data_IF_083319279113
#
_entry.id   IF_083319279113
#
_cell.length_a   1.000
_cell.length_b   1.000
_cell.length_c   1.000
_cell.angle_alpha   90.00
_cell.angle_beta   90.00
_cell.angle_gamma   90.00
#
_symmetry.space_group_name_H-M   'P 1'
#
loop_
_entity.id
_entity.type
_entity.pdbx_description
1 polymer ?
#
# COMPACT_ATOMS: atom_id res chain seq x y z
N UNK A 1 1.53 -52.41 4.85
CA UNK A 1 2.00 -51.37 3.86
C UNK A 1 1.79 -50.42 4.40
N UNK A 2 3.19 -49.64 5.15
CA UNK A 2 2.43 -47.94 5.28
C UNK A 2 3.19 -47.70 4.28
N UNK A 3 2.64 -46.54 3.47
CA UNK A 3 2.40 -45.84 2.23
C UNK A 3 3.71 -45.10 2.55
N UNK A 4 4.57 -45.23 1.67
CA UNK A 4 5.48 -44.17 1.36
C UNK A 4 5.88 -42.40 1.69
N UNK A 5 6.52 -41.89 2.13
CA UNK A 5 6.25 -40.45 1.54
C UNK A 5 6.57 -40.33 0.49
N UNK A 6 5.87 -39.45 -0.09
CA UNK A 6 6.11 -39.14 -1.21
C UNK A 6 6.62 -37.61 -0.87
N UNK A 7 8.39 -37.83 -1.17
CA UNK A 7 9.06 -36.29 -0.65
C UNK A 7 9.88 -36.02 -2.26
N UNK A 8 9.82 -35.86 -3.48
CA UNK A 8 10.31 -35.45 -4.31
C UNK A 8 9.81 -33.84 -3.17
N UNK A 9 10.89 -33.27 -3.35
CA UNK A 9 10.86 -31.73 -3.18
C UNK A 9 10.37 -30.84 -4.30
N UNK A 10 9.48 -30.23 -4.72
CA UNK A 10 9.05 -29.77 -5.65
C UNK A 10 10.23 -28.78 -6.49
N UNK A 11 10.22 -28.76 -7.69
CA UNK A 11 11.20 -27.79 -8.44
C UNK A 11 10.93 -26.52 -8.18
N UNK A 12 11.48 -25.15 -8.64
CA UNK A 12 11.03 -24.27 -8.40
C UNK A 12 10.14 -23.67 -9.61
N UNK A 13 10.36 -24.61 -10.42
CA UNK A 13 9.01 -24.00 -11.37
C UNK A 13 8.01 -24.40 -10.68
N UNK A 14 7.94 -25.62 -10.05
CA UNK A 14 6.31 -26.42 -9.84
C UNK A 14 6.14 -25.56 -8.52
N UNK A 15 6.45 -24.64 -7.56
CA UNK A 15 6.48 -23.78 -6.49
C UNK A 15 5.85 -22.39 -7.33
N UNK A 16 6.64 -22.10 -7.86
CA UNK A 16 6.36 -20.61 -8.76
C UNK A 16 4.96 -21.07 -9.72
N UNK A 17 4.98 -22.39 -10.62
CA UNK A 17 3.59 -22.70 -10.95
C UNK A 17 2.49 -22.93 -9.95
N UNK A 18 2.61 -23.28 -9.24
CA UNK A 18 1.72 -22.83 -7.88
C UNK A 18 1.00 -21.76 -7.44
N UNK A 19 2.43 -20.76 -7.56
CA UNK A 19 2.33 -19.74 -7.17
C UNK A 19 1.51 -18.60 -7.72
N UNK A 20 1.68 -18.75 -9.04
CA UNK A 20 0.59 -18.10 -10.13
C UNK A 20 -0.49 -18.44 -10.18
N UNK A 21 -1.00 -19.73 -10.21
CA UNK A 21 -1.88 -20.56 -9.99
C UNK A 21 -2.90 -19.79 -9.05
N UNK A 22 -2.50 -19.59 -7.90
CA UNK A 22 -2.87 -19.08 -6.73
C UNK A 22 -3.91 -17.45 -6.92
N UNK A 23 -2.92 -17.02 -7.64
CA UNK A 23 -3.07 -15.60 -8.32
C UNK A 23 -3.75 -15.31 -9.74
N UNK A 24 -3.96 -16.54 -10.39
CA UNK A 24 -4.92 -16.23 -11.53
C UNK A 24 -6.39 -15.50 -11.50
N UNK A 25 -7.00 -15.45 -10.34
CA UNK A 25 -8.05 -14.40 -10.19
C UNK A 25 -7.50 -13.10 -10.32
N UNK A 26 -6.73 -12.77 -9.81
CA UNK A 26 -5.74 -11.08 -9.71
C UNK A 26 -5.71 -10.67 -10.88
N UNK A 27 -4.61 -11.15 -11.72
CA UNK A 27 -4.22 -10.96 -12.80
C UNK A 27 -5.53 -11.43 -14.24
N UNK A 28 -5.23 -9.44 -14.64
CA UNK A 28 -6.26 -9.31 -15.96
C UNK A 28 -5.98 -8.35 -16.73
N UNK A 29 -6.59 -8.30 -17.82
CA UNK A 29 -5.90 -6.58 -18.02
C UNK A 29 -6.19 -5.64 -17.89
N UNK A 30 -6.72 -5.58 -16.43
CA UNK A 30 -6.84 -4.38 -15.88
C UNK A 30 -6.14 -4.29 -14.61
N UNK A 31 -5.58 -5.57 -14.19
CA UNK A 31 -4.22 -5.81 -13.62
C UNK A 31 -3.25 -6.80 -13.68
N UNK A 32 -2.06 -5.90 -13.98
CA UNK A 32 -1.08 -6.30 -14.02
C UNK A 32 0.25 -6.10 -13.22
N UNK A 33 -0.18 -5.23 -12.16
CA UNK A 33 0.56 -5.80 -10.81
C UNK A 33 0.31 -6.30 -9.63
N UNK A 34 1.02 -7.16 -9.39
CA UNK A 34 0.62 -8.23 -8.06
C UNK A 34 1.39 -8.82 -7.54
N UNK A 35 1.10 -9.22 -6.47
CA UNK A 35 2.95 -10.20 -5.53
C UNK A 35 2.30 -11.34 -6.19
N UNK A 36 3.23 -11.76 -6.81
CA UNK A 36 3.48 -13.06 -7.55
C UNK A 36 4.42 -14.26 -6.57
N UNK A 37 4.80 -14.06 -5.63
CA UNK A 37 5.39 -14.46 -4.43
C UNK A 37 5.48 -14.12 -3.35
N UNK A 38 5.14 -14.75 -1.86
CA UNK A 38 4.57 -14.13 -0.68
C UNK A 38 5.97 -15.25 0.53
N UNK A 39 6.82 -15.13 0.03
CA UNK A 39 7.77 -15.58 1.27
C UNK A 39 7.44 -17.49 1.31
N UNK A 40 7.76 -17.61 2.32
CA UNK A 40 7.45 -19.15 2.59
C UNK A 40 6.30 -19.99 2.25
N UNK A 41 5.20 -18.99 2.51
CA UNK A 41 3.51 -19.48 2.32
C UNK A 41 3.34 -20.13 0.48
N UNK A 42 4.74 -19.59 -0.11
CA UNK A 42 4.45 -20.11 -1.61
C UNK A 42 5.70 -20.96 -1.80
N UNK A 43 6.28 -21.28 -0.67
CA UNK A 43 7.87 -22.22 -0.32
C UNK A 43 9.36 -21.98 -1.08
N UNK A 44 9.10 -20.12 -0.67
CA UNK A 44 10.27 -19.39 -1.02
C UNK A 44 10.59 -18.64 0.13
N UNK A 45 11.40 -19.02 1.33
CA UNK A 45 11.17 -18.74 2.49
C UNK A 45 12.17 -17.35 2.54
N UNK A 46 12.20 -15.87 2.79
CA UNK A 46 12.93 -15.02 2.77
C UNK A 46 12.76 -14.07 1.16
N UNK A 47 12.06 -14.95 0.59
CA UNK A 47 12.13 -14.48 -1.02
C UNK A 47 10.44 -13.88 -1.23
N UNK A 48 10.51 -12.70 -2.02
CA UNK A 48 8.96 -12.31 -2.16
C UNK A 48 9.56 -11.81 -4.05
N UNK A 49 8.54 -11.88 -4.90
CA UNK A 49 8.12 -11.50 -5.92
C UNK A 49 6.85 -10.49 -6.64
N UNK A 50 7.52 -9.22 -6.51
CA UNK A 50 6.28 -8.44 -6.69
C UNK A 50 6.57 -8.35 -8.71
N UNK A 51 4.90 -8.19 -9.05
CA UNK A 51 5.00 -8.23 -10.61
C UNK A 51 4.68 -6.25 -11.23
N UNK A 52 5.29 -6.08 -11.79
CA UNK A 52 4.45 -4.49 -12.28
C UNK A 52 4.23 -4.97 -14.15
N UNK A 53 3.39 -4.56 -14.65
CA UNK A 53 3.14 -4.81 -15.85
C UNK A 53 4.50 -5.92 -16.73
N UNK A 54 4.49 -6.95 -16.53
CA UNK A 54 5.28 -7.81 -16.59
C UNK A 54 6.82 -8.30 -16.14
N UNK A 55 7.14 -7.07 -15.67
CA UNK A 55 8.71 -7.24 -15.10
C UNK A 55 8.89 -7.47 -13.30
N UNK A 56 9.54 -8.13 -13.32
CA UNK A 56 9.72 -8.99 -12.08
C UNK A 56 10.40 -8.09 -11.37
N UNK A 57 10.02 -7.70 -9.80
CA UNK A 57 11.02 -7.35 -8.40
C UNK A 57 11.13 -8.51 -7.81
N UNK A 58 12.27 -8.77 -7.68
CA UNK A 58 12.68 -9.87 -6.37
C UNK A 58 12.85 -8.87 -4.78
N UNK A 59 12.48 -9.32 -4.27
CA UNK A 59 13.09 -8.80 -2.95
C UNK A 59 13.52 -9.69 -1.66
N UNK A 60 14.54 -9.87 -1.76
CA UNK A 60 15.48 -10.88 -0.15
C UNK A 60 15.64 -10.02 1.46
N UNK A 61 14.75 -11.06 2.00
CA UNK A 61 15.47 -10.49 3.49
C UNK A 61 16.38 -11.44 4.19
N UNK A 62 17.47 -10.60 4.90
CA UNK A 62 18.12 -11.61 5.40
C UNK A 62 19.23 -12.55 4.87
N UNK A 63 18.98 -12.38 3.16
CA UNK A 63 19.60 -13.26 2.25
C UNK A 63 20.34 -12.52 1.13
N UNK A 64 20.93 -13.01 -0.10
CA UNK A 64 21.50 -12.96 -1.25
C UNK A 64 20.55 -13.36 -2.18
N UNK A 65 20.42 -12.68 -3.35
CA UNK A 65 19.88 -13.25 -4.42
C UNK A 65 20.00 -15.01 -4.69
N UNK A 66 18.98 -15.64 -4.34
CA UNK A 66 19.70 -17.05 -4.67
C UNK A 66 20.02 -17.44 -6.19
N UNK A 67 20.97 -18.22 -6.43
CA UNK A 67 21.57 -18.73 -7.41
C UNK A 67 20.23 -18.92 -9.06
N UNK A 68 19.13 -19.41 -8.55
CA UNK A 68 18.10 -20.00 -8.74
C UNK A 68 17.48 -19.27 -9.74
N UNK A 69 17.61 -17.82 -8.85
CA UNK A 69 16.66 -17.13 -9.24
C UNK A 69 16.63 -16.12 -10.75
N UNK A 70 17.91 -16.47 -11.18
CA UNK A 70 18.05 -16.00 -12.45
C UNK A 70 17.81 -17.27 -13.95
N UNK A 71 17.00 -18.16 -13.10
CA UNK A 71 16.41 -19.55 -13.82
C UNK A 71 15.11 -19.11 -13.82
N UNK A 72 14.13 -17.97 -12.82
CA UNK A 72 12.90 -18.13 -12.51
C UNK A 72 12.00 -17.67 -13.98
N UNK A 73 11.42 -18.33 -14.70
CA UNK A 73 10.89 -18.35 -16.10
C UNK A 73 11.47 -17.18 -17.20
N UNK A 74 10.50 -16.64 -17.80
CA UNK A 74 10.89 -15.94 -18.96
C UNK A 74 9.98 -14.52 -18.41
N UNK A 75 10.03 -13.91 -17.18
CA UNK A 75 9.78 -12.08 -17.09
C UNK A 75 10.31 -11.33 -18.47
N UNK A 76 9.79 -10.45 -18.70
CA UNK A 76 10.41 -9.35 -19.71
C UNK A 76 11.87 -8.59 -19.27
N UNK A 77 11.91 -8.42 -17.97
CA UNK A 77 13.11 -7.84 -16.79
C UNK A 77 13.02 -8.60 -15.56
N UNK A 78 14.13 -8.19 -15.33
CA UNK A 78 14.38 -9.14 -13.57
C UNK A 78 15.03 -7.90 -12.96
N UNK A 79 14.45 -7.65 -11.73
CA UNK A 79 15.27 -6.59 -10.74
C UNK A 79 15.57 -7.23 -9.73
N UNK A 80 16.29 -7.20 -8.81
CA UNK A 80 16.34 -7.24 -7.62
C UNK A 80 16.77 -6.20 -6.23
N UNK A 81 16.39 -6.35 -5.37
CA UNK A 81 16.75 -5.54 -3.95
C UNK A 81 16.79 -6.22 -2.76
N UNK A 82 17.95 -6.57 -1.90
CA UNK A 82 17.42 -6.39 -0.32
C UNK A 82 16.46 -5.52 0.29
N UNK A 83 15.84 -5.86 0.86
CA UNK A 83 14.73 -5.58 1.82
C UNK A 83 15.39 -5.34 3.29
N UNK A 84 16.11 -3.96 3.49
CA UNK A 84 16.67 -3.15 4.49
C UNK A 84 16.05 -1.79 4.86
N UNK A 85 16.10 -1.97 5.62
CA UNK A 85 15.47 -0.54 6.72
C UNK A 85 16.17 0.64 6.54
N UNK A 86 17.84 0.46 6.70
CA UNK A 86 18.78 1.10 6.85
C UNK A 86 19.32 1.72 5.50
N UNK A 87 19.29 0.63 4.18
CA UNK A 87 19.95 0.56 3.19
C UNK A 87 18.73 0.77 2.20
N UNK A 88 18.84 1.78 1.15
CA UNK A 88 17.41 2.51 0.18
C UNK A 88 17.73 2.63 -1.01
N UNK A 89 19.10 1.94 -1.50
CA UNK A 89 19.48 1.28 -2.80
C UNK A 89 18.53 1.05 -3.96
N UNK A 90 18.37 1.40 -4.66
CA UNK A 90 17.50 1.20 -5.96
C UNK A 90 17.42 -0.27 -5.97
N UNK A 91 16.43 -1.04 -6.99
CA UNK A 91 16.17 -2.83 -7.15
C UNK A 91 17.49 -2.34 -8.56
N UNK A 92 18.87 -3.51 -8.50
CA UNK A 92 19.84 -4.15 -9.39
C UNK A 92 18.88 -4.91 -10.04
N UNK A 93 19.12 -4.51 -11.85
CA UNK A 93 18.83 -5.28 -12.88
C UNK A 93 19.68 -6.30 -13.21
N UNK A 94 19.04 -7.63 -13.24
CA UNK A 94 19.18 -8.94 -13.06
C UNK A 94 19.48 -9.56 -14.25
N UNK A 95 18.29 -9.95 -15.16
CA UNK A 95 17.73 -10.59 -16.51
C UNK A 95 16.43 -9.62 -17.46
N UNK A 96 17.16 -10.06 -18.28
CA UNK A 96 15.96 -9.80 -19.54
C UNK A 96 16.57 -8.07 -19.91
N UNK A 97 15.18 -7.81 -20.27
CA UNK A 97 15.55 -6.24 -20.79
C UNK A 97 15.68 -5.03 -19.53
N UNK A 98 16.75 -4.12 -19.94
CA UNK A 98 16.73 -2.88 -19.02
C UNK A 98 15.30 -2.28 -19.40
N UNK A 99 14.35 -1.83 -18.05
CA UNK A 99 13.34 -0.99 -18.16
C UNK A 99 13.40 0.77 -18.47
N UNK A 100 12.92 0.74 -19.52
CA UNK A 100 12.92 2.22 -19.60
C UNK A 100 12.17 3.15 -18.32
N UNK A 101 12.64 3.93 -17.43
CA UNK A 101 11.67 4.36 -16.52
C UNK A 101 11.15 6.11 -17.04
N UNK A 102 10.28 5.95 -15.83
CA UNK A 102 9.41 5.19 -15.55
C UNK A 102 8.64 4.82 -16.48
N UNK A 103 7.90 3.85 -16.31
CA UNK A 103 6.71 2.97 -16.36
C UNK A 103 5.59 3.17 -15.95
N UNK A 104 4.46 2.38 -16.17
CA UNK A 104 2.74 2.11 -16.17
C UNK A 104 2.75 0.53 -16.04
N UNK A 105 1.83 0.14 -14.85
CA UNK A 105 1.49 -0.54 -14.42
C UNK A 105 -0.29 -0.63 -14.08
N UNK A 106 -0.47 -1.48 -14.23
CA UNK A 106 -2.10 -1.16 -13.91
C UNK A 106 -2.37 -2.03 -12.87
N UNK A 107 -3.62 -1.24 -12.27
CA UNK A 107 -4.25 -2.39 -11.22
C UNK A 107 -5.78 -1.77 -11.00
N UNK A 108 -6.67 -2.75 -11.21
CA UNK A 108 -8.68 -2.73 -11.28
C UNK A 108 -8.38 -1.40 -12.20
N UNK A 109 -8.01 -1.57 -13.31
CA UNK A 109 -8.03 -0.27 -14.67
C UNK A 109 -7.77 1.24 -14.05
N UNK A 110 -6.55 1.17 -13.08
CA UNK A 110 -6.07 2.45 -12.87
C UNK A 110 -4.80 2.08 -13.06
N UNK A 111 -3.96 3.56 -13.90
CA UNK A 111 -2.64 3.20 -14.34
C UNK A 111 -1.71 3.99 -12.98
N UNK A 112 -0.51 3.53 -13.02
CA UNK A 112 0.11 3.85 -11.98
C UNK A 112 2.01 3.94 -12.66
N UNK A 113 2.29 4.75 -11.85
CA UNK A 113 3.54 5.12 -12.34
C UNK A 113 4.45 4.09 -11.34
N UNK A 114 5.29 3.48 -12.01
CA UNK A 114 6.27 2.74 -11.30
C UNK A 114 7.79 3.40 -11.96
N UNK A 115 8.71 3.45 -11.28
CA UNK A 115 10.28 3.31 -10.48
C UNK A 115 11.22 2.73 -9.97
N UNK A 116 11.94 1.80 -11.00
CA UNK A 116 12.84 0.98 -10.63
C UNK A 116 13.96 1.40 -9.83
N UNK A 117 14.44 3.07 -10.51
CA UNK A 117 15.37 3.97 -10.02
C UNK A 117 15.35 4.30 -9.00
N UNK A 118 13.91 4.59 -8.29
CA UNK A 118 13.40 4.88 -7.12
C UNK A 118 13.75 4.01 -6.15
N UNK A 119 14.40 4.89 -4.63
CA UNK A 119 15.32 3.97 -3.95
C UNK A 119 14.68 2.95 -3.25
N UNK A 120 13.33 3.22 -2.57
CA UNK A 120 13.41 2.69 -0.87
C UNK A 120 11.81 1.81 -2.09
N UNK A 121 11.05 2.38 -2.04
CA UNK A 121 9.39 2.15 -2.69
C UNK A 121 9.30 2.31 -4.13
N UNK A 122 8.71 1.63 -5.11
CA UNK A 122 8.45 1.81 -6.90
C UNK A 122 7.33 2.10 -7.09
N UNK A 123 6.30 3.43 -6.06
CA UNK A 123 5.55 3.82 -6.63
C UNK A 123 4.16 3.42 -5.95
N UNK A 124 3.92 1.93 -5.90
CA UNK A 124 2.72 1.73 -4.92
C UNK A 124 3.28 0.62 -4.47
N UNK A 125 2.05 0.38 -2.84
CA UNK A 125 2.01 -0.76 -1.93
C UNK A 125 0.63 -1.46 -2.08
N UNK A 126 1.11 -2.90 -2.88
CA UNK A 126 -0.18 -4.16 -3.58
C UNK A 126 -0.39 -4.12 -2.78
N UNK A 127 -0.51 -4.31 -1.25
CA UNK A 127 -1.24 -4.41 0.17
C UNK A 127 -2.49 -4.09 -0.24
N UNK A 128 -2.30 -3.09 -0.43
CA UNK A 128 -3.77 -2.05 -0.24
C UNK A 128 -4.39 -1.76 -1.55
N UNK A 129 -4.60 -2.95 -2.65
CA UNK A 129 -5.32 -2.98 -3.58
C UNK A 129 -6.87 -3.09 -3.22
N UNK A 130 -7.27 -3.84 -2.57
CA UNK A 130 -8.50 -3.90 -1.77
C UNK A 130 -9.51 -2.80 -1.40
N UNK A 131 -8.43 -1.95 -1.15
CA UNK A 131 -8.88 -0.86 0.06
C UNK A 131 -8.90 0.46 -1.35
N UNK A 132 -7.96 0.51 -2.36
CA UNK A 132 -8.24 1.44 -3.36
C UNK A 132 -9.40 1.49 -4.15
N UNK A 133 -10.15 -0.22 -4.61
CA UNK A 133 -10.68 -0.62 -5.32
C UNK A 133 -12.09 0.24 -4.28
N UNK A 134 -12.17 -0.14 -2.76
CA UNK A 134 -13.45 0.26 -2.33
C UNK A 134 -13.27 1.74 -2.05
N UNK A 135 -12.07 2.37 -1.97
CA UNK A 135 -12.31 4.14 -1.97
C UNK A 135 -12.47 4.33 -3.13
N UNK A 136 -12.25 3.90 -4.37
CA UNK A 136 -12.82 4.43 -5.67
C UNK A 136 -14.87 4.00 -5.54
N UNK A 137 -14.93 3.20 -5.43
CA UNK A 137 -15.85 2.85 -5.38
C UNK A 137 -17.15 3.95 -4.27
N UNK A 138 -16.78 3.81 -3.27
CA UNK A 138 -17.06 5.16 -2.21
C UNK A 138 -17.10 6.58 -2.56
N UNK A 139 -16.70 7.03 -3.75
CA UNK A 139 -15.91 8.03 -3.49
C UNK A 139 -16.91 9.44 -4.37
N UNK A 140 -18.41 8.57 -5.45
CA UNK A 140 -19.04 9.43 -6.46
C UNK A 140 -19.33 10.57 -5.41
N UNK A 141 -19.21 12.17 -5.66
CA UNK A 141 -19.43 13.62 -5.58
C UNK A 141 -19.16 13.68 -3.92
N UNK A 142 -18.16 13.01 -3.34
CA UNK A 142 -17.40 12.85 -2.03
C UNK A 142 -16.28 13.63 -2.25
N UNK A 143 -16.11 14.21 -0.95
CA UNK A 143 -14.38 14.57 -0.29
C UNK A 143 -13.64 13.57 0.23
N UNK A 144 -12.62 13.45 -0.03
CA UNK A 144 -11.58 12.38 0.33
C UNK A 144 -10.42 12.66 0.99
N UNK A 145 -9.66 12.81 2.15
CA UNK A 145 -8.51 13.15 2.67
C UNK A 145 -7.83 12.02 2.60
N UNK A 146 -6.48 12.15 2.38
CA UNK A 146 -5.86 11.29 2.06
C UNK A 146 -4.28 11.31 3.02
N UNK A 147 -3.98 11.13 4.27
CA UNK A 147 -2.96 11.24 5.17
C UNK A 147 -1.79 10.46 4.74
N UNK A 148 -0.35 10.66 4.39
CA UNK A 148 0.74 10.29 4.12
C UNK A 148 0.54 9.48 2.56
N UNK A 149 -0.10 10.25 2.18
CA UNK A 149 -0.35 9.76 1.32
C UNK A 149 0.36 9.12 0.15
N UNK A 150 1.89 9.55 0.27
CA UNK A 150 3.52 8.77 -0.61
C UNK A 150 2.94 9.18 -2.08
N UNK A 151 2.72 8.78 -3.17
CA UNK A 151 2.56 8.89 -4.53
C UNK A 151 0.76 8.95 -4.53
N UNK A 152 -0.22 9.39 -3.85
CA UNK A 152 -1.40 10.32 -3.69
C UNK A 152 -2.24 8.61 -4.44
N UNK A 153 -1.82 6.99 -4.51
CA UNK A 153 -2.40 6.01 -5.05
C UNK A 153 -3.96 6.05 -4.55
N UNK A 154 -4.40 6.17 -3.70
CA UNK A 154 -5.56 6.54 -2.60
C UNK A 154 -6.51 7.57 -3.31
N UNK A 155 -5.74 8.66 -3.72
CA UNK A 155 -6.63 9.97 -4.53
C UNK A 155 -7.14 9.94 -5.59
N UNK A 156 -5.97 8.96 -6.31
CA UNK A 156 -6.62 8.86 -7.95
C UNK A 156 -7.78 7.62 -7.87
N UNK A 157 -7.64 6.53 -7.76
CA UNK A 157 -8.68 5.66 -6.60
C UNK A 157 -9.79 6.92 -6.68
N UNK A 158 -9.70 7.85 -5.55
CA UNK A 158 -11.18 8.39 -5.43
C UNK A 158 -11.64 9.68 -6.43
N UNK A 159 -10.19 10.11 -7.45
CA UNK A 159 -10.65 10.69 -8.50
C UNK A 159 -11.34 10.09 -9.48
N UNK A 160 -10.68 8.93 -9.83
CA UNK A 160 -11.20 7.76 -10.70
C UNK A 160 -12.80 7.42 -10.12
N UNK A 161 -12.96 7.34 -9.11
CA UNK A 161 -14.31 7.32 -8.26
C UNK A 161 -15.68 8.25 -8.82
N UNK A 162 -14.95 9.63 -9.04
CA UNK A 162 -15.90 10.62 -9.56
C UNK A 162 -15.72 11.88 -7.84
N UNK A 163 -14.63 11.23 -7.02
CA UNK A 163 -14.39 12.10 -6.08
C UNK A 163 -13.31 13.51 -6.13
N UNK A 164 -13.43 13.84 -5.10
CA UNK A 164 -11.75 15.12 -5.02
C UNK A 164 -11.46 14.76 -3.64
N UNK A 165 -10.21 14.93 -3.92
CA UNK A 165 -9.39 14.60 -3.21
C UNK A 165 -8.53 15.76 -2.36
N UNK A 166 -7.95 15.51 -1.06
CA UNK A 166 -6.87 16.41 -0.24
C UNK A 166 -5.54 15.29 0.37
N UNK A 167 -4.27 15.46 -0.18
CA UNK A 167 -3.51 14.43 -0.43
C UNK A 167 -2.41 15.45 0.46
N UNK A 168 -2.25 14.88 1.56
CA UNK A 168 -0.76 15.50 2.50
C UNK A 168 0.09 14.20 2.83
N UNK A 169 1.13 14.86 2.62
CA UNK A 169 3.05 14.08 2.65
C UNK A 169 4.01 15.44 2.99
N UNK A 170 4.76 14.77 3.60
CA UNK A 170 5.55 15.34 3.74
C UNK A 170 7.20 15.76 3.01
N UNK A 171 6.63 14.79 1.60
CA UNK A 171 7.24 14.64 0.50
C UNK A 171 6.82 15.51 -0.49
N UNK A 172 7.57 16.35 -1.07
CA UNK A 172 7.06 16.95 -2.39
C UNK A 172 7.21 16.14 -3.34
N UNK A 173 8.57 15.61 -3.75
CA UNK A 173 8.60 14.53 -4.85
C UNK A 173 7.62 13.74 -4.71
N UNK A 174 7.39 12.54 -3.45
CA UNK A 174 5.95 12.02 -3.86
C UNK A 174 4.72 12.77 -3.88
N UNK A 175 4.23 14.34 -3.95
CA UNK A 175 3.26 14.32 -4.43
C UNK A 175 3.15 15.11 -5.65
N UNK A 176 4.39 15.32 -6.49
CA UNK A 176 4.56 15.54 -8.01
C UNK A 176 4.57 14.28 -8.01
N UNK A 177 5.10 12.73 -7.92
CA UNK A 177 4.99 11.39 -8.45
C UNK A 177 3.13 11.33 -8.49
N UNK A 178 2.70 11.50 -7.46
CA UNK A 178 1.26 11.76 -7.49
C UNK A 178 0.58 12.06 -8.20
N UNK A 179 0.81 13.44 -8.70
CA UNK A 179 0.20 14.38 -10.11
C UNK A 179 0.07 13.48 -11.29
N UNK A 180 1.34 13.29 -11.87
CA UNK A 180 1.80 12.18 -12.62
C UNK A 180 0.80 11.10 -12.76
N UNK A 181 0.39 10.26 -11.70
CA UNK A 181 -0.41 9.04 -11.34
C UNK A 181 -2.48 9.38 -11.63
N UNK A 182 -2.33 11.30 -11.25
CA UNK A 182 -3.70 11.50 -12.08
C UNK A 182 -3.52 11.76 -13.27
N UNK A 183 -2.94 12.33 -14.19
CA UNK A 183 -2.14 12.68 -15.64
C UNK A 183 -2.54 11.32 -16.15
N UNK A 184 -1.45 10.19 -15.56
CA UNK A 184 -1.61 8.63 -16.45
C UNK A 184 -3.24 7.84 -16.58
N UNK A 185 -4.39 8.86 -15.43
CA UNK A 185 -5.63 8.33 -15.78
C UNK A 185 -6.49 9.37 -16.08
N UNK A 186 -5.88 10.26 -17.18
CA UNK A 186 -6.76 11.30 -17.59
C UNK A 186 -7.50 12.01 -16.53
N UNK A 187 -6.80 12.14 -15.17
CA UNK A 187 -7.60 13.08 -14.01
C UNK A 187 -6.95 14.50 -14.24
N UNK A 188 -7.74 15.51 -14.20
CA UNK A 188 -7.00 16.91 -13.88
C UNK A 188 -6.34 17.22 -12.56
N UNK A 189 -5.00 17.17 -12.25
CA UNK A 189 -4.68 17.17 -10.86
C UNK A 189 -5.07 19.08 -10.43
N UNK A 190 -5.57 19.81 -10.88
CA UNK A 190 -6.20 20.91 -10.64
C UNK A 190 -7.36 20.50 -10.03
N UNK A 191 -7.99 19.74 -10.21
CA UNK A 191 -9.14 19.72 -9.41
C UNK A 191 -9.13 18.81 -8.21
N UNK A 192 -7.95 18.54 -7.57
CA UNK A 192 -7.35 17.90 -6.42
C UNK A 192 -6.31 18.85 -5.60
N UNK A 193 -6.28 18.39 -4.52
CA UNK A 193 -5.30 19.64 -3.36
C UNK A 193 -4.27 18.25 -3.09
N UNK A 194 -3.19 18.79 -3.37
CA UNK A 194 -2.15 18.40 -3.11
C UNK A 194 -1.15 19.10 -1.79
N UNK A 195 -1.04 18.75 -0.48
CA UNK A 195 -0.50 19.32 0.57
C UNK A 195 0.62 19.31 1.22
N UNK A 196 1.95 19.90 0.66
CA UNK A 196 3.00 19.40 1.86
C UNK A 196 3.32 19.67 3.56
N UNK A 197 2.91 18.97 3.92
CA UNK A 197 3.24 18.95 5.23
C UNK A 197 2.86 17.79 6.56
N UNK A 198 2.94 18.22 7.98
CA UNK A 198 2.88 16.74 8.77
C UNK A 198 1.04 16.90 9.16
N UNK A 199 0.91 15.21 8.95
CA UNK A 199 -0.54 15.49 9.14
C UNK A 199 -1.10 15.83 9.97
N UNK A 200 -0.70 15.52 11.40
CA UNK A 200 -1.23 15.67 12.60
C UNK A 200 -1.12 17.39 12.64
N UNK A 201 -0.61 18.26 11.80
CA UNK A 201 -1.18 19.74 12.05
C UNK A 201 -1.69 19.69 11.05
N UNK A 202 -2.40 19.48 9.98
CA UNK A 202 -3.12 19.30 8.95
C UNK A 202 -4.52 19.37 9.11
N UNK A 203 -4.47 17.97 10.10
CA UNK A 203 -5.68 17.73 10.82
C UNK A 203 -6.47 19.01 11.71
N UNK A 204 -5.25 19.30 12.63
CA UNK A 204 -5.82 20.44 13.22
C UNK A 204 -6.00 21.61 12.65
N UNK A 205 -5.55 22.01 11.63
CA UNK A 205 -5.46 23.22 10.65
C UNK A 205 -7.15 22.84 10.17
N UNK A 206 -7.75 21.73 9.67
CA UNK A 206 -8.68 21.45 8.96
C UNK A 206 -9.88 21.65 10.29
N UNK A 207 -9.59 20.92 11.42
CA UNK A 207 -10.53 20.37 12.75
C UNK A 207 -11.29 22.88 12.90
N UNK A 208 -9.85 22.98 13.25
CA UNK A 208 -10.27 24.78 13.37
C UNK A 208 -10.75 25.43 12.26
N UNK A 209 -10.82 24.83 11.08
CA UNK A 209 -11.41 25.59 9.74
C UNK A 209 -12.67 25.24 9.93
N UNK A 210 -13.27 23.94 10.86
CA UNK A 210 -14.58 23.32 10.44
C UNK A 210 -14.65 22.68 9.01
N UNK A 211 -13.62 22.06 8.74
CA UNK A 211 -13.62 21.37 6.79
C UNK A 211 -14.23 19.84 7.48
N UNK A 212 -14.95 19.44 7.07
CA UNK A 212 -15.58 17.61 6.82
C UNK A 212 -15.28 17.21 5.53
N UNK A 213 -15.18 15.98 5.69
CA UNK A 213 -14.83 14.82 4.41
C UNK A 213 -15.73 13.80 4.43
N UNK A 214 -15.90 13.31 3.64
CA UNK A 214 -16.83 11.80 3.68
C UNK A 214 -15.99 10.88 3.89
N UNK A 215 -14.49 10.92 3.42
CA UNK A 215 -13.72 9.79 3.93
C UNK A 215 -12.43 10.14 4.12
N UNK A 216 -11.62 9.73 5.08
CA UNK A 216 -10.27 9.78 5.84
C UNK A 216 -9.71 8.74 5.35
N UNK A 217 -8.48 8.74 5.32
CA UNK A 217 -7.70 7.79 5.16
C UNK A 217 -6.06 7.85 5.94
N UNK A 218 -5.95 7.07 6.71
CA UNK A 218 -4.52 7.27 7.36
C UNK A 218 -3.55 5.98 7.49
N UNK A 219 -3.14 5.88 6.51
CA UNK A 219 -2.00 5.23 5.96
C UNK A 219 -0.34 5.83 6.56
N UNK A 220 0.01 5.69 7.73
CA UNK A 220 1.32 6.06 7.89
C UNK A 220 2.47 5.02 8.00
N UNK A 221 3.96 5.33 7.92
CA UNK A 221 4.82 4.60 8.06
C UNK A 221 4.94 4.44 9.52
N UNK A 222 5.61 3.24 9.85
CA UNK A 222 5.74 2.60 11.02
C UNK A 222 6.25 3.81 11.58
N UNK A 223 7.45 4.47 11.78
CA UNK A 223 8.04 5.21 12.04
C UNK A 223 8.49 6.70 11.28
N UNK A 224 8.50 7.73 11.29
CA UNK A 224 9.02 8.83 10.55
C UNK A 224 9.65 9.74 11.26
N UNK A 225 10.26 10.88 10.67
CA UNK A 225 10.79 11.70 11.41
C UNK A 225 10.61 13.38 10.41
N UNK A 226 10.27 14.21 11.05
CA UNK A 226 10.04 15.21 9.99
C UNK A 226 11.39 16.43 9.93
N UNK A 227 11.12 17.72 9.19
CA UNK A 227 12.43 18.37 8.75
C UNK A 227 12.91 18.75 10.17
N UNK A 228 11.81 18.97 11.14
CA UNK A 228 12.12 20.03 12.55
C UNK A 228 12.80 18.81 13.74
N UNK A 229 12.03 17.65 12.90
CA UNK A 229 13.23 16.94 14.10
C UNK A 229 11.83 15.81 15.10
N UNK A 230 10.43 16.30 14.49
CA UNK A 230 9.47 15.61 15.25
C UNK A 230 9.15 14.19 14.88
N UNK A 231 8.96 13.41 15.47
CA UNK A 231 8.92 11.70 15.29
C UNK A 231 7.52 11.63 15.40
N UNK A 232 6.78 10.80 14.56
CA UNK A 232 6.28 9.75 14.91
C UNK A 232 6.04 8.56 14.90
N UNK A 233 5.63 7.49 15.90
CA UNK A 233 5.68 6.53 15.79
C UNK A 233 4.17 5.96 16.01
N UNK A 234 3.85 4.85 15.37
CA UNK A 234 2.03 4.47 15.29
C UNK A 234 1.85 3.98 16.69
N UNK A 235 2.46 3.28 17.56
CA UNK A 235 1.98 3.09 18.37
C UNK A 235 2.11 3.91 19.67
N UNK A 236 2.43 5.29 19.71
CA UNK A 236 2.45 6.09 20.57
C UNK A 236 1.21 7.24 19.53
N UNK A 237 1.48 7.78 18.27
CA UNK A 237 0.51 8.91 18.14
C UNK A 237 -0.34 8.25 17.07
N UNK A 238 -0.47 7.29 16.83
CA UNK A 238 -1.73 7.18 15.94
C UNK A 238 -3.22 7.16 16.43
N UNK A 239 -3.40 7.06 17.81
CA UNK A 239 -4.31 7.13 17.99
C UNK A 239 -4.86 8.78 18.38
N UNK A 240 -4.12 9.23 18.62
CA UNK A 240 -4.39 10.90 18.73
C UNK A 240 -4.66 11.16 17.15
N UNK A 241 -4.26 10.52 15.73
CA UNK A 241 -3.90 11.40 14.67
C UNK A 241 -5.64 10.65 14.67
N UNK A 242 -6.32 9.00 14.75
CA UNK A 242 -7.42 9.04 14.41
C UNK A 242 -8.63 9.91 15.07
N UNK A 243 -8.17 10.14 16.20
CA UNK A 243 -9.25 10.57 16.82
C UNK A 243 -9.83 12.26 16.46
N UNK A 244 -8.26 12.92 16.30
CA UNK A 244 -8.86 14.57 15.56
C UNK A 244 -9.34 14.12 13.64
N UNK A 245 -8.95 13.23 13.55
CA UNK A 245 -9.43 12.58 11.70
C UNK A 245 -11.13 12.04 12.09
N UNK A 246 -11.65 11.53 13.40
CA UNK A 246 -12.98 11.28 13.43
C UNK A 246 -13.87 12.69 13.12
N UNK A 247 -13.51 13.40 14.24
CA UNK A 247 -13.32 14.81 13.77
C UNK A 247 -14.13 15.86 12.97
N UNK A 248 -13.32 15.48 11.78
CA UNK A 248 -13.46 15.47 10.09
C UNK A 248 -14.84 15.03 9.80
N UNK A 249 -14.66 13.82 10.29
CA UNK A 249 -15.90 13.01 9.16
C UNK A 249 -17.27 13.97 9.09
N UNK A 250 -17.54 13.67 8.02
CA UNK A 250 -19.18 14.49 7.78
C UNK A 250 -20.90 13.20 8.89
N UNK A 251 -21.88 13.46 8.75
CA UNK A 251 -22.54 12.83 9.60
C UNK A 251 -22.53 11.42 9.51
N UNK A 252 -22.31 10.35 7.71
CA UNK A 252 -22.15 9.34 7.45
C UNK A 252 -20.90 9.08 6.94
N UNK A 253 -19.90 9.86 7.24
CA UNK A 253 -18.34 9.97 6.62
C UNK A 253 -17.75 8.60 7.28
N UNK A 254 -16.60 7.78 6.79
CA UNK A 254 -15.65 6.77 7.12
C UNK A 254 -14.33 6.92 7.56
N UNK A 255 -13.62 6.35 8.26
CA UNK A 255 -11.95 6.51 8.47
C UNK A 255 -11.92 5.31 7.58
N UNK A 256 -10.70 5.29 7.05
CA UNK A 256 -9.82 4.13 6.61
C UNK A 256 -8.56 4.21 7.64
N UNK A 257 -8.21 3.34 8.66
CA UNK A 257 -7.13 3.43 9.52
C UNK A 257 -6.67 2.36 8.79
N UNK A 258 -4.98 2.37 8.64
CA UNK A 258 -4.08 1.41 8.40
C UNK A 258 -2.87 1.21 8.95
N UNK A 259 -2.49 -0.08 9.29
CA UNK A 259 -0.96 0.23 9.02
C UNK A 259 0.17 -1.08 9.33
N UNK A 260 1.29 -1.06 8.69
CA UNK A 260 1.79 -1.93 8.52
C UNK A 260 2.77 -2.66 9.66
N UNK A 261 2.59 -2.02 10.45
CA UNK A 261 3.51 -2.37 12.18
C UNK A 261 3.24 -3.72 12.50
N UNK A 262 4.40 -4.70 12.28
CA UNK A 262 4.18 -6.22 12.53
C UNK A 262 3.81 -6.51 14.03
N UNK A 263 5.02 -5.73 14.74
CA UNK A 263 4.85 -6.11 16.82
C UNK A 263 3.14 -5.56 17.28
N UNK A 264 2.29 -4.89 16.73
CA UNK A 264 1.20 -4.39 17.01
C UNK A 264 0.45 -5.83 16.41
N UNK A 265 -1.08 -6.30 17.60
CA UNK A 265 -2.03 -7.16 17.53
C UNK A 265 -2.96 -6.13 16.20
N UNK A 266 -4.05 -7.20 15.93
CA UNK A 266 -4.94 -6.29 15.79
C UNK A 266 -5.67 -5.73 16.80
N UNK A 267 -6.41 -6.24 17.94
CA UNK A 267 -6.95 -5.94 18.88
C UNK A 267 -6.37 -4.86 19.39
N UNK A 268 -4.74 -4.46 19.19
CA UNK A 268 -4.17 -3.75 20.11
C UNK A 268 -4.22 -2.41 19.32
N UNK A 269 -4.42 -2.39 18.04
CA UNK A 269 -4.34 -1.99 16.65
C UNK A 269 -5.97 -1.02 17.06
N UNK A 270 -6.93 -1.71 17.67
CA UNK A 270 -8.49 -1.11 17.76
C UNK A 270 -8.58 -0.51 18.87
N UNK A 271 -7.57 -1.44 20.09
CA UNK A 271 -8.04 -0.15 21.24
C UNK A 271 -7.02 1.34 20.58
N UNK A 272 -6.15 0.93 20.35
CA UNK A 272 -5.11 2.68 19.87
C UNK A 272 -6.45 3.53 19.36
N UNK A 273 -7.16 2.94 18.32
CA UNK A 273 -8.15 3.85 17.54
C UNK A 273 -8.87 4.10 18.23
N UNK A 274 -9.85 3.24 19.52
CA UNK A 274 -11.24 3.66 19.86
C UNK A 274 -10.96 4.28 21.63
N UNK A 275 -9.98 3.80 22.07
CA UNK A 275 -9.31 4.50 23.24
C UNK A 275 -9.20 5.66 23.36
N UNK A 276 -8.84 6.31 22.19
CA UNK A 276 -8.53 8.09 21.94
C UNK A 276 -9.76 8.06 21.36
N UNK A 277 -10.88 7.64 20.99
CA UNK A 277 -12.24 8.67 20.63
C UNK A 277 -12.60 9.15 21.68
N UNK A 278 -13.57 10.56 21.70
CA UNK A 278 -14.35 11.28 22.56
C UNK A 278 -15.32 10.33 23.30
N UNK A 279 -16.05 9.53 22.02
CA UNK A 279 -16.81 8.70 23.21
C UNK A 279 -16.69 7.20 21.97
N UNK A 280 -16.23 6.49 22.69
CA UNK A 280 -16.03 5.42 21.59
C UNK A 280 -16.95 4.36 21.21
N UNK A 281 -18.21 4.13 22.11
CA UNK A 281 -19.76 3.51 22.08
C UNK A 281 -20.19 4.39 20.43
N UNK A 282 -19.92 5.37 20.21
CA UNK A 282 -20.26 5.98 18.89
C UNK A 282 -19.91 5.51 17.75
N UNK A 283 -18.52 4.69 17.81
CA UNK A 283 -17.95 4.01 16.23
C UNK A 283 -18.20 2.38 16.48
N UNK A 284 -18.20 2.06 15.36
CA UNK A 284 -17.83 1.43 14.46
C UNK A 284 -16.85 0.64 13.95
N UNK A 285 -16.10 -0.30 14.05
CA UNK A 285 -14.42 -0.87 13.55
C UNK A 285 -14.83 -2.07 12.87
N UNK A 286 -14.74 -1.83 11.24
CA UNK A 286 -15.06 -3.38 10.92
C UNK A 286 -13.63 -3.74 9.82
N UNK A 287 -12.78 -4.83 10.30
CA UNK A 287 -11.57 -5.61 10.01
C UNK A 287 -11.66 -5.91 8.20
N UNK A 288 -10.83 -5.71 7.85
CA UNK A 288 -10.48 -5.93 6.29
C UNK A 288 -8.98 -7.14 6.27
N UNK A 289 -9.49 -8.20 5.41
CA UNK A 289 -8.55 -8.84 5.41
C UNK A 289 -6.94 -8.62 4.36
N UNK A 290 -5.95 -9.33 4.51
CA UNK A 290 -4.89 -8.67 3.01
C UNK A 290 -5.54 -9.36 2.12
N UNK A 291 -5.23 -8.61 1.09
CA UNK A 291 -5.36 -8.90 -0.36
C UNK A 291 -4.89 -10.52 -0.64
N UNK A 292 -5.82 -11.39 -1.53
CA UNK A 292 -5.49 -12.75 -1.65
C UNK A 292 -3.98 -13.05 -2.68
N UNK A 293 -3.02 -12.38 -2.74
CA UNK A 293 -1.51 -12.38 -3.44
C UNK A 293 -0.63 -12.36 -2.14
N UNK A 294 -1.24 -11.75 -1.19
CA UNK A 294 -0.57 -11.47 0.39
C UNK A 294 -0.76 -12.56 0.93
N UNK A 295 -0.21 -14.38 0.77
CA UNK A 295 0.07 -15.09 1.34
C UNK A 295 0.12 -15.40 2.66
N UNK A 296 1.08 -14.74 3.21
CA UNK A 296 1.86 -14.96 4.35
C UNK A 296 1.42 -14.75 5.28
N UNK A 297 1.77 -14.72 6.78
CA UNK A 297 1.63 -13.77 8.05
C UNK A 297 1.30 -12.20 7.87
N UNK A 298 -0.74 -12.27 8.06
CA UNK A 298 -0.71 -10.68 8.03
C UNK A 298 -0.57 -9.98 9.02
N UNK A 299 0.13 -9.16 8.08
CA UNK A 299 1.06 -8.24 8.79
C UNK A 299 0.45 -6.79 8.66
N UNK A 300 -0.41 -6.56 8.01
CA UNK A 300 -1.30 -4.97 7.71
C UNK A 300 -2.88 -5.04 8.67
N UNK A 301 -3.01 -4.27 9.48
CA UNK A 301 -4.01 -4.19 10.00
C UNK A 301 -4.96 -2.57 9.08
N UNK A 302 -6.21 -3.47 8.83
CA UNK A 302 -7.33 -2.66 7.90
C UNK A 302 -8.00 -2.52 9.19
N UNK A 303 -8.68 -1.02 9.43
CA UNK A 303 -9.77 -1.23 9.93
C UNK A 303 -10.75 0.20 9.05
N UNK A 304 -11.94 -0.41 9.11
CA UNK A 304 -12.27 0.96 8.41
C UNK A 304 -13.92 1.06 9.52
N UNK A 305 -13.59 2.65 10.04
CA UNK A 305 -14.28 3.27 10.81
C UNK A 305 -15.63 3.97 10.39
N UNK A 306 -16.65 3.78 11.07
CA UNK A 306 -17.78 4.45 10.67
C UNK A 306 -18.56 4.43 12.23
N UNK A 307 -19.22 5.96 12.07
CA UNK A 307 -20.27 6.03 13.12
C UNK A 307 -21.39 4.84 13.32
N UNK A 308 -21.90 4.61 14.57
CA UNK A 308 -23.44 3.77 14.67
C UNK A 308 -24.12 4.68 14.29
#
# INVERSE_FOLDING_TARGET
MKPAPSTNPSSIADRLTRAATRRSAIRSADTDCYRLVDGAADGFPNLLIDVFAGRWLIQTRDQDLPAWAAELGEPRSVYWKRLDQTNKEPPKHIAGEVVAEPFLATENGLKYVIDFAAGYSQGIFLDQRSNRQRVREMSRGKEVLNLFSYTCAFSVAAGAGGGRSVSVDLSRPSLEWGKRNFEANDLNPADHEFIVGEAGDWLRRFAKKGRKFDLVIIDPPTFSRDKKGKVFRVERDFGTLSSVAMTLLRGRGTLLCTTNQRSLSRPAFSSLILDAADDPSAWKLTHAPMPADFTGEPYLKICWVSKR
#
